data_IF_157533790352
#
_entry.id   IF_157533790352
#
_cell.length_a   1.000
_cell.length_b   1.000
_cell.length_c   1.000
_cell.angle_alpha   90.00
_cell.angle_beta   90.00
_cell.angle_gamma   90.00
#
_symmetry.space_group_name_H-M   'P 1'
#
loop_
_entity.id
_entity.type
_entity.pdbx_description
1 polymer ?
#
# COMPACT_ATOMS: atom_id res chain seq x y z
N UNK A 1 2.81 9.77 -4.44
CA UNK A 1 2.04 8.72 -5.14
C UNK A 1 2.67 7.56 -5.73
N UNK A 2 2.23 6.52 -5.50
CA UNK A 2 2.65 5.24 -6.27
C UNK A 2 1.96 5.32 -7.80
N UNK A 3 2.40 5.16 -8.48
CA UNK A 3 2.21 5.00 -9.70
C UNK A 3 1.99 3.53 -10.45
N UNK A 4 3.07 3.10 -9.97
CA UNK A 4 3.30 1.54 -10.78
C UNK A 4 4.11 0.47 -9.80
N UNK A 5 4.07 -0.34 -9.66
CA UNK A 5 5.03 -1.49 -8.95
C UNK A 5 5.04 -3.05 -9.63
N UNK A 6 6.03 -3.24 -9.89
CA UNK A 6 6.01 -4.56 -10.60
C UNK A 6 7.24 -5.08 -9.77
N UNK A 7 7.31 -6.36 -9.54
CA UNK A 7 8.32 -7.41 -8.71
C UNK A 7 7.89 -9.10 -9.47
N UNK A 8 8.99 -9.84 -9.43
CA UNK A 8 9.21 -10.67 -9.88
C UNK A 8 10.06 -11.53 -9.17
N UNK A 9 9.76 -12.84 -8.95
CA UNK A 9 10.51 -13.92 -8.49
C UNK A 9 10.33 -14.05 -6.43
N UNK A 10 8.95 -13.44 -6.70
CA UNK A 10 8.63 -13.32 -5.07
C UNK A 10 7.37 -14.29 -4.23
N UNK A 11 7.70 -15.11 -3.35
CA UNK A 11 7.09 -16.02 -2.60
C UNK A 11 6.44 -16.78 -3.15
N UNK A 12 4.58 -16.59 -3.81
CA UNK A 12 4.10 -17.34 -4.95
C UNK A 12 4.27 -16.72 -6.08
N UNK A 13 4.59 -15.40 -6.46
CA UNK A 13 4.83 -15.26 -8.07
C UNK A 13 6.32 -15.27 -8.68
N UNK A 14 6.40 -16.17 -9.28
CA UNK A 14 7.81 -16.54 -10.06
C UNK A 14 7.67 -15.35 -11.37
N UNK A 15 6.86 -15.34 -12.12
CA UNK A 15 6.74 -14.61 -13.33
C UNK A 15 6.74 -12.86 -12.69
N UNK A 16 7.37 -12.16 -13.31
CA UNK A 16 6.64 -10.71 -13.28
C UNK A 16 4.60 -10.51 -13.45
N UNK A 17 5.22 -9.68 -12.86
CA UNK A 17 3.84 -8.98 -12.23
C UNK A 17 3.54 -7.35 -12.19
N UNK A 18 2.98 -6.69 -12.29
CA UNK A 18 2.42 -5.30 -12.10
C UNK A 18 1.31 -5.04 -12.33
N UNK A 19 1.62 -4.15 -10.88
CA UNK A 19 -0.12 -3.24 -10.42
C UNK A 19 0.22 -1.82 -10.77
N UNK A 20 -1.07 -1.12 -11.44
CA UNK A 20 -1.00 -0.29 -12.30
C UNK A 20 -1.66 0.86 -11.42
N UNK A 21 -1.51 2.26 -10.78
CA UNK A 21 -2.23 2.96 -10.43
C UNK A 21 -2.73 3.96 -11.59
N UNK A 22 -2.31 4.08 -12.64
CA UNK A 22 -2.87 4.87 -13.66
C UNK A 22 -4.24 4.26 -14.40
N UNK A 23 -4.93 5.59 -15.00
CA UNK A 23 -6.60 4.95 -14.88
C UNK A 23 -6.56 4.56 -16.31
N UNK A 24 -7.10 3.32 -16.19
CA UNK A 24 -7.76 3.17 -17.69
C UNK A 24 -8.80 4.11 -18.62
N UNK A 25 -8.81 3.69 -19.67
CA UNK A 25 -9.55 4.57 -20.64
C UNK A 25 -11.18 4.30 -20.62
N UNK A 26 -11.71 4.46 -19.02
CA UNK A 26 -13.19 4.51 -18.98
C UNK A 26 -13.49 5.71 -18.70
N UNK A 27 -15.06 5.95 -18.47
CA UNK A 27 -15.69 7.24 -17.94
C UNK A 27 -16.13 6.67 -16.74
N UNK A 28 -16.30 6.13 -15.63
CA UNK A 28 -16.34 5.61 -14.62
C UNK A 28 -15.97 6.59 -13.54
N UNK A 29 -17.03 7.22 -12.43
CA UNK A 29 -15.83 7.83 -11.50
C UNK A 29 -14.83 9.02 -11.78
N UNK A 30 -14.76 9.96 -12.66
CA UNK A 30 -13.75 10.27 -13.08
C UNK A 30 -13.74 11.33 -11.97
N UNK A 31 -14.50 11.62 -11.70
CA UNK A 31 -14.45 12.71 -10.05
C UNK A 31 -13.77 11.97 -9.26
N UNK A 32 -13.12 10.76 -9.25
CA UNK A 32 -12.84 10.34 -7.96
C UNK A 32 -11.08 10.42 -7.99
N UNK A 33 -11.04 10.00 -9.14
CA UNK A 33 -9.23 10.43 -9.54
C UNK A 33 -8.48 11.60 -8.74
N UNK A 34 -7.30 11.44 -8.60
CA UNK A 34 -6.48 12.22 -8.01
C UNK A 34 -6.01 12.75 -9.12
N UNK A 35 -5.54 14.28 -8.74
CA UNK A 35 -4.73 14.81 -9.49
C UNK A 35 -3.39 15.27 -9.21
N UNK A 36 -2.37 15.26 -9.70
CA UNK A 36 -1.17 15.79 -9.25
C UNK A 36 -1.44 17.20 -9.76
N UNK A 37 -1.18 18.44 -8.84
CA UNK A 37 -1.36 19.46 -9.04
C UNK A 37 -0.34 20.18 -10.24
N UNK A 38 1.17 19.54 -10.26
CA UNK A 38 2.35 19.56 -11.25
C UNK A 38 1.97 19.43 -12.41
N UNK A 39 1.52 18.81 -12.89
CA UNK A 39 1.25 18.09 -14.12
C UNK A 39 -0.46 18.07 -14.51
N UNK A 40 -0.99 18.02 -13.52
CA UNK A 40 -2.73 17.39 -13.96
C UNK A 40 -3.00 16.21 -14.09
N UNK A 41 -2.06 15.38 -14.32
CA UNK A 41 -2.10 13.94 -14.33
C UNK A 41 -2.80 13.07 -13.22
N UNK A 42 -3.52 12.38 -13.82
CA UNK A 42 -4.70 11.61 -12.81
C UNK A 42 -4.10 10.52 -12.83
N UNK A 43 -4.35 9.94 -11.41
CA UNK A 43 -3.72 8.92 -10.71
C UNK A 43 -5.48 7.98 -9.95
N UNK A 44 -5.48 6.92 -9.72
CA UNK A 44 -6.26 5.95 -8.84
C UNK A 44 -6.26 5.91 -7.57
N UNK A 45 -7.11 6.33 -6.74
CA UNK A 45 -7.16 7.00 -5.40
C UNK A 45 -6.79 5.42 -4.20
N UNK A 46 -7.21 4.12 -5.30
CA UNK A 46 -7.28 2.93 -4.31
C UNK A 46 -7.25 1.85 -5.54
N UNK A 47 -6.52 0.91 -4.68
CA UNK A 47 -6.94 -0.37 -5.70
C UNK A 47 -7.28 -1.41 -4.56
N UNK A 48 -8.13 -1.97 -4.66
CA UNK A 48 -8.00 -3.63 -3.98
C UNK A 48 -8.64 -4.64 -4.66
N UNK A 49 -7.55 -5.75 -4.07
CA UNK A 49 -7.20 -6.66 -4.86
C UNK A 49 -8.11 -7.72 -3.97
N UNK A 50 -8.86 -9.04 -4.23
CA UNK A 50 -9.89 -9.75 -4.03
C UNK A 50 -9.28 -11.06 -4.78
N UNK A 51 -9.78 -12.21 -4.30
CA UNK A 51 -9.39 -13.75 -4.75
C UNK A 51 -9.76 -14.64 -3.99
N UNK A 52 -9.34 -15.80 -4.05
CA UNK A 52 -9.44 -16.44 -3.08
C UNK A 52 -8.07 -16.49 -2.41
N UNK A 53 -8.93 -17.27 -0.70
CA UNK A 53 -7.50 -17.74 -0.11
C UNK A 53 -6.57 -18.29 -0.27
N UNK A 54 -5.07 -18.36 -0.14
CA UNK A 54 -4.30 -18.74 -0.81
C UNK A 54 -4.08 -17.84 -2.02
N UNK A 55 -4.54 -17.20 -2.42
CA UNK A 55 -4.64 -16.79 -4.06
C UNK A 55 -3.61 -15.44 -4.33
N UNK A 56 -2.48 -15.30 -3.16
CA UNK A 56 -1.57 -14.47 -3.21
C UNK A 56 -1.68 -12.74 -2.83
N UNK A 57 -3.19 -12.65 -2.84
CA UNK A 57 -3.44 -11.00 -2.15
C UNK A 57 -2.61 -10.32 -1.38
N UNK A 58 -2.07 -11.22 -0.03
CA UNK A 58 -1.44 -10.32 0.94
C UNK A 58 0.41 -10.20 0.74
N UNK A 59 0.39 -11.30 -0.61
CA UNK A 59 1.77 -11.41 -0.77
C UNK A 59 2.43 -9.98 -2.04
N UNK A 60 1.21 -9.55 -2.37
CA UNK A 60 0.96 -8.38 -3.33
C UNK A 60 1.46 -7.40 -2.37
N UNK A 61 1.26 -6.92 -1.36
CA UNK A 61 1.23 -6.39 -0.07
C UNK A 61 2.55 -6.05 0.41
N UNK A 62 3.13 -7.62 0.61
CA UNK A 62 4.19 -8.33 1.28
C UNK A 62 5.49 -7.48 0.64
N UNK A 63 5.09 -7.55 -0.81
CA UNK A 63 6.37 -7.02 -1.44
C UNK A 63 6.65 -5.77 -1.41
N UNK A 64 6.10 -5.05 -1.59
CA UNK A 64 6.06 -3.32 -1.76
C UNK A 64 6.45 -2.95 -0.11
N UNK A 65 5.75 -3.91 0.81
CA UNK A 65 6.25 -3.60 2.81
C UNK A 65 7.88 -4.31 2.54
N UNK A 66 7.90 -5.33 1.92
CA UNK A 66 9.40 -5.67 1.77
C UNK A 66 10.46 -4.54 1.21
N UNK A 67 10.13 -3.96 0.11
CA UNK A 67 11.26 -3.08 -0.54
C UNK A 67 10.99 -2.08 0.33
N UNK A 68 9.73 -1.54 0.93
CA UNK A 68 9.76 -0.09 1.71
C UNK A 68 11.00 -0.76 3.09
N UNK A 69 10.76 -1.69 3.50
CA UNK A 69 11.53 -2.38 4.61
C UNK A 69 13.09 -2.54 4.31
N UNK A 70 13.89 -2.79 2.59
CA UNK A 70 14.79 -2.30 2.70
C UNK A 70 16.00 -1.25 2.33
N UNK A 71 14.43 -0.54 1.59
CA UNK A 71 15.48 0.97 1.83
C UNK A 71 14.94 2.08 3.36
N UNK A 72 14.20 1.43 4.30
CA UNK A 72 14.49 1.70 5.22
C UNK A 72 15.31 1.60 6.57
N UNK A 73 15.84 0.12 5.73
CA UNK A 73 16.25 -0.30 6.83
C UNK A 73 17.69 0.67 7.38
N UNK A 74 18.08 0.40 8.19
CA UNK A 74 19.18 1.45 9.27
C UNK A 74 20.58 0.64 8.50
N UNK A 75 21.00 1.52 8.15
CA UNK A 75 22.55 1.70 7.59
C UNK A 75 23.61 0.89 8.39
N UNK A 76 23.83 1.23 10.00
CA UNK A 76 24.53 1.41 11.27
C UNK A 76 24.21 -0.22 11.79
N UNK A 77 22.95 -0.76 11.47
CA UNK A 77 22.57 -2.09 11.91
C UNK A 77 22.28 -2.89 10.50
N UNK A 78 22.35 -3.30 9.39
CA UNK A 78 21.90 -3.87 8.46
C UNK A 78 20.80 -4.69 8.23
N UNK A 79 19.56 -5.02 8.25
CA UNK A 79 18.52 -6.13 8.63
C UNK A 79 19.10 -7.16 7.43
N UNK A 80 19.19 -8.22 8.46
CA UNK A 80 19.44 -9.56 7.47
C UNK A 80 17.88 -9.51 6.37
N UNK A 81 18.48 -9.19 5.02
CA UNK A 81 17.83 -9.39 3.67
C UNK A 81 17.22 -10.97 3.83
N UNK A 82 15.86 -11.12 4.53
CA UNK A 82 15.59 -12.89 4.15
C UNK A 82 15.14 -13.26 3.30
N UNK A 83 15.63 -14.69 2.66
CA UNK A 83 15.13 -14.92 1.20
C UNK A 83 13.51 -15.44 1.10
N UNK A 84 13.23 -14.42 -0.01
CA UNK A 84 12.04 -14.27 -0.12
C UNK A 84 11.55 -14.90 -1.81
N UNK A 85 12.96 -15.35 -2.34
CA UNK A 85 12.51 -15.61 -3.97
C UNK A 85 10.88 -16.76 -3.55
N UNK A 86 10.58 -17.11 -4.83
CA UNK A 86 9.37 -18.06 -5.74
C UNK A 86 9.70 -19.16 -4.70
N UNK A 87 8.91 -19.97 -4.19
CA UNK A 87 9.20 -21.02 -3.63
C UNK A 87 8.28 -22.51 -3.85
N UNK A 88 7.67 -21.92 -5.15
CA UNK A 88 7.25 -23.19 -5.97
C UNK A 88 8.34 -24.08 -7.47
N UNK A 89 9.13 -23.00 -7.59
CA UNK A 89 9.95 -23.28 -8.11
C UNK A 89 11.34 -23.79 -7.66
N UNK A 90 12.30 -24.76 -7.77
CA UNK A 90 13.85 -24.77 -6.92
C UNK A 90 14.91 -24.20 -7.74
N UNK A 91 14.42 -23.51 -8.74
CA UNK A 91 15.45 -22.37 -9.60
C UNK A 91 15.51 -21.13 -9.26
N UNK A 92 14.23 -20.92 -9.01
CA UNK A 92 13.41 -19.66 -8.13
C UNK A 92 15.08 -19.20 -7.39
N UNK A 93 15.45 -19.83 -6.63
CA UNK A 93 16.53 -19.90 -5.58
C UNK A 93 17.62 -19.29 -6.10
N UNK A 94 18.12 -19.19 -7.26
CA UNK A 94 19.32 -18.72 -7.70
C UNK A 94 19.28 -17.87 -8.83
N UNK A 95 18.09 -16.91 -9.01
CA UNK A 95 17.64 -16.42 -9.42
C UNK A 95 16.95 -14.89 -8.61
N UNK A 96 17.84 -13.49 -9.13
CA UNK A 96 17.23 -12.33 -8.20
C UNK A 96 16.06 -12.16 -8.27
N UNK A 97 15.28 -12.26 -6.60
CA UNK A 97 13.93 -11.01 -6.78
C UNK A 97 14.34 -9.86 -7.09
N UNK A 98 13.33 -9.21 -8.14
CA UNK A 98 13.42 -8.09 -8.47
C UNK A 98 11.75 -7.45 -7.73
N UNK A 99 12.49 -5.64 -8.03
CA UNK A 99 11.07 -4.40 -7.91
C UNK A 99 11.66 -3.40 -8.57
N UNK A 100 10.47 -3.43 -9.18
CA UNK A 100 10.56 -1.94 -9.60
C UNK A 100 9.36 -1.11 -9.61
N UNK A 101 9.26 0.08 -9.02
CA UNK A 101 8.71 1.37 -8.72
C UNK A 101 8.91 2.81 -9.17
N UNK A 102 7.71 2.71 -10.17
CA UNK A 102 7.53 4.22 -10.48
C UNK A 102 6.89 4.83 -9.37
N UNK A 103 6.97 6.58 -9.14
CA UNK A 103 6.40 7.09 -8.11
C UNK A 103 6.49 8.14 -8.11
N UNK A 104 5.96 9.36 -7.48
CA UNK A 104 6.36 10.81 -7.38
C UNK A 104 6.31 11.06 -5.69
N UNK A 105 7.42 11.74 -5.73
CA UNK A 105 7.64 12.37 -4.40
C UNK A 105 8.03 14.20 -4.49
N UNK A 106 7.70 15.19 -3.65
CA UNK A 106 8.20 15.96 -3.62
C UNK A 106 8.25 17.01 -4.95
N UNK A 107 7.57 16.71 -5.44
CA UNK A 107 7.61 17.51 -7.05
C UNK A 107 8.42 16.61 -7.93
N UNK A 108 9.36 15.32 -7.58
CA UNK A 108 9.56 14.75 -8.92
C UNK A 108 9.04 13.20 -9.70
N UNK A 109 9.01 12.64 -10.50
CA UNK A 109 8.85 11.37 -10.49
C UNK A 109 10.18 10.57 -10.66
N UNK A 110 9.94 9.70 -9.84
CA UNK A 110 11.42 8.68 -9.63
C UNK A 110 10.72 7.06 -10.10
N UNK A 111 11.97 6.64 -11.01
CA UNK A 111 11.48 5.15 -11.37
C UNK A 111 12.98 4.21 -10.28
N UNK A 112 12.67 3.87 -9.10
CA UNK A 112 13.39 2.76 -8.38
C UNK A 112 13.20 1.16 -8.56
N UNK A 113 15.19 0.97 -9.09
CA UNK A 113 14.78 -0.48 -9.21
C UNK A 113 15.65 -1.21 -8.28
N UNK A 114 15.24 -2.79 -7.79
CA UNK A 114 16.36 -2.87 -6.70
C UNK A 114 16.37 -4.65 -7.53
N UNK A 115 17.12 -5.58 -7.54
CA UNK A 115 17.29 -6.37 -7.16
C UNK A 115 18.42 -7.03 -6.74
N UNK A 116 17.75 -8.44 -5.46
CA UNK A 116 18.82 -8.89 -4.60
C UNK A 116 18.74 -10.34 -4.74
N UNK A 117 19.71 -11.17 -4.40
CA UNK A 117 19.63 -12.12 -4.06
C UNK A 117 20.72 -12.86 -3.28
N UNK A 118 20.53 -13.90 -2.87
CA UNK A 118 21.13 -14.33 -1.22
C UNK A 118 21.07 -13.58 0.11
N UNK A 119 20.71 -12.24 0.18
CA UNK A 119 20.83 -11.15 1.52
C UNK A 119 21.52 -10.18 0.82
N UNK A 120 22.16 -10.19 -0.37
CA UNK A 120 23.42 -8.94 -1.31
C UNK A 120 22.01 -8.43 -2.39
N UNK A 121 22.24 -7.02 -2.66
CA UNK A 121 21.56 -6.39 -3.33
C UNK A 121 23.02 -6.37 -4.58
N UNK A 122 21.81 -7.35 -5.40
CA UNK A 122 22.65 -7.11 -6.97
C UNK A 122 22.74 -6.08 -7.85
N UNK A 123 21.62 -5.39 -8.31
CA UNK A 123 21.37 -4.45 -8.80
C UNK A 123 20.51 -3.87 -7.81
N UNK A 124 21.14 -2.05 -8.09
CA UNK A 124 20.39 -1.25 -7.67
C UNK A 124 20.54 0.56 -8.40
N UNK A 125 19.28 1.00 -8.82
CA UNK A 125 19.04 1.67 -9.84
C UNK A 125 18.09 3.32 -9.60
N UNK A 126 18.71 4.47 -9.80
CA UNK A 126 17.35 5.59 -9.52
C UNK A 126 17.39 6.18 -10.48
N UNK A 127 16.17 6.95 -10.96
CA UNK A 127 16.13 7.72 -12.28
C UNK A 127 15.47 8.72 -11.60
N UNK A 128 15.60 9.65 -11.93
CA UNK A 128 14.04 11.12 -11.58
C UNK A 128 14.04 11.78 -13.10
N UNK A 129 12.88 12.47 -12.52
CA UNK A 129 12.74 13.07 -13.65
C UNK A 129 12.17 14.29 -12.98
N UNK A 130 11.83 15.88 -13.50
CA UNK A 130 10.89 16.93 -12.79
C UNK A 130 9.75 16.77 -13.07
N UNK A 131 8.22 16.71 -12.48
CA UNK A 131 6.97 17.18 -12.93
C UNK A 131 7.32 18.24 -13.80
N UNK A 132 6.13 18.07 -14.74
CA UNK A 132 6.08 19.00 -15.81
C UNK A 132 7.06 20.01 -16.46
N UNK A 133 8.32 19.38 -16.15
CA UNK A 133 9.49 19.83 -16.76
C UNK A 133 10.05 18.96 -17.60
N UNK A 134 11.70 19.24 -18.42
CA UNK A 134 11.88 18.32 -19.28
C UNK A 134 13.30 18.08 -18.34
N UNK A 135 13.74 18.17 -17.38
CA UNK A 135 14.93 17.65 -16.78
C UNK A 135 14.62 16.11 -15.94
N UNK A 136 15.38 15.34 -16.31
CA UNK A 136 15.67 13.88 -16.49
C UNK A 136 16.98 13.15 -16.71
N UNK A 137 17.49 12.93 -15.09
CA UNK A 137 18.48 12.28 -15.05
C UNK A 137 18.63 10.57 -14.35
N UNK A 138 19.94 10.25 -14.27
CA UNK A 138 20.05 9.30 -13.40
C UNK A 138 21.04 9.88 -12.22
N UNK A 139 20.63 9.32 -11.03
CA UNK A 139 21.29 9.96 -10.01
C UNK A 139 22.13 8.59 -9.44
N UNK A 140 22.23 7.02 -9.71
CA UNK A 140 22.96 6.77 -9.58
C UNK A 140 22.62 5.03 -10.53
N UNK A 141 23.62 3.91 -10.82
CA UNK A 141 23.23 2.67 -11.13
C UNK A 141 24.12 1.95 -10.15
N UNK A 142 23.77 0.65 -9.37
CA UNK A 142 24.62 0.05 -8.73
C UNK A 142 24.48 -1.67 -9.15
N UNK A 143 25.46 -2.22 -10.01
CA UNK A 143 25.65 -3.64 -10.01
C UNK A 143 26.99 -4.22 -8.95
N UNK A 144 26.07 -5.14 -7.58
CA UNK A 144 27.15 -5.61 -6.89
C UNK A 144 28.09 -4.73 -6.04
N UNK A 145 29.33 -4.31 -6.24
CA UNK A 145 30.20 -3.49 -5.80
C UNK A 145 30.42 -2.46 -6.58
N UNK A 146 29.79 -2.39 -7.96
CA UNK A 146 30.20 -1.30 -8.92
C UNK A 146 29.04 0.15 -8.58
N UNK A 147 29.74 0.88 -8.67
CA UNK A 147 28.85 2.03 -8.35
C UNK A 147 28.96 3.44 -9.44
N UNK A 148 27.91 3.90 -10.25
CA UNK A 148 28.53 4.44 -11.25
C UNK A 148 27.04 5.66 -10.86
N UNK A 149 27.83 6.74 -9.92
CA UNK A 149 27.47 7.89 -9.87
C UNK A 149 26.50 8.95 -10.48
N UNK A 150 25.50 9.28 -10.84
CA UNK A 150 25.32 10.78 -11.55
C UNK A 150 25.63 11.65 -11.06
N UNK A 151 25.73 12.93 -12.25
CA UNK A 151 26.35 14.12 -11.74
C UNK A 151 26.14 14.73 -10.72
N UNK A 152 25.02 14.68 -9.70
CA UNK A 152 24.59 14.95 -8.25
C UNK A 152 25.97 14.48 -7.20
N UNK A 153 26.59 13.12 -7.09
CA UNK A 153 27.26 12.27 -6.44
C UNK A 153 28.50 12.09 -6.96
N UNK A 154 29.08 12.62 -7.87
CA UNK A 154 30.17 12.53 -8.21
C UNK A 154 30.91 12.88 -6.79
N UNK A 155 31.04 13.68 -6.63
CA UNK A 155 31.56 14.20 -5.02
C UNK A 155 31.77 12.99 -4.09
N UNK A 156 30.56 12.52 -4.24
CA UNK A 156 30.71 11.61 -2.86
C UNK A 156 31.32 10.72 -2.84
N UNK A 157 31.78 9.94 -2.02
CA UNK A 157 32.62 8.96 -1.43
C UNK A 157 32.05 7.40 -1.07
N UNK A 158 31.53 6.59 -2.56
CA UNK A 158 30.83 6.12 -2.55
C UNK A 158 31.07 4.37 -2.53
N UNK A 159 32.61 4.29 -2.39
CA UNK A 159 33.31 3.19 -1.85
C UNK A 159 33.44 2.55 -0.97
N UNK A 160 32.53 2.99 0.16
CA UNK A 160 31.82 2.15 2.03
C UNK A 160 30.56 1.72 1.85
N UNK A 161 29.83 1.79 0.85
CA UNK A 161 28.42 0.96 0.55
C UNK A 161 28.66 -0.66 0.92
N UNK A 162 28.15 -1.19 2.04
CA UNK A 162 27.89 -2.48 2.54
C UNK A 162 27.11 -3.11 1.06
N UNK A 163 27.27 -4.21 0.82
CA UNK A 163 26.68 -4.92 -0.15
C UNK A 163 25.49 -5.44 0.08
N UNK A 164 24.89 -5.79 1.49
CA UNK A 164 23.62 -5.80 2.06
C UNK A 164 23.03 -4.44 2.18
N UNK A 165 23.50 -3.18 2.24
CA UNK A 165 22.54 -1.83 2.57
C UNK A 165 22.25 -1.23 0.67
N UNK A 166 20.85 -0.75 0.69
CA UNK A 166 20.57 -0.07 -0.34
C UNK A 166 21.49 0.83 -0.76
N UNK A 167 21.54 1.81 -1.79
CA UNK A 167 22.86 3.07 -2.13
C UNK A 167 21.59 3.80 -1.45
N UNK A 168 20.18 3.91 -1.68
CA UNK A 168 19.37 4.85 -1.67
C UNK A 168 19.36 5.22 0.18
N UNK A 169 19.29 3.92 1.07
CA UNK A 169 19.50 4.07 2.50
C UNK A 169 20.61 5.18 2.88
N UNK A 170 21.71 4.73 2.33
CA UNK A 170 23.44 4.80 2.40
C UNK A 170 23.31 6.83 1.80
N UNK A 171 22.82 6.93 0.54
CA UNK A 171 22.86 8.18 0.39
C UNK A 171 21.76 9.08 1.33
N UNK A 172 20.53 8.67 1.56
CA UNK A 172 19.51 9.50 2.56
C UNK A 172 20.93 9.50 3.76
N UNK A 173 21.57 8.92 4.46
CA UNK A 173 22.14 8.82 5.76
C UNK A 173 23.33 10.17 5.89
N UNK A 174 23.84 9.95 4.60
CA UNK A 174 25.40 10.35 4.38
C UNK A 174 25.68 11.11 3.91
N UNK A 175 24.25 11.82 2.98
CA UNK A 175 24.40 12.95 1.58
C UNK A 175 23.37 14.04 2.48
N UNK A 176 23.46 15.06 1.62
CA UNK A 176 22.54 16.30 1.24
C UNK A 176 21.61 16.23 0.05
N UNK A 177 22.11 15.25 -0.53
CA UNK A 177 21.02 14.52 -1.95
C UNK A 177 19.51 15.24 -2.21
N UNK A 178 18.96 15.77 -2.90
CA UNK A 178 17.51 16.25 -2.81
C UNK A 178 17.04 15.27 -3.11
N UNK A 179 16.93 14.61 -4.27
CA UNK A 179 16.51 13.54 -5.05
C UNK A 179 17.11 12.36 -4.07
N UNK A 180 18.03 12.00 -3.92
CA UNK A 180 18.25 11.00 -2.58
C UNK A 180 16.79 10.79 -1.45
N UNK A 181 16.98 12.36 -0.95
CA UNK A 181 16.44 12.21 0.24
C UNK A 181 14.96 12.29 -0.59
N UNK A 182 14.29 13.00 -1.05
CA UNK A 182 12.84 12.57 -1.43
C UNK A 182 12.60 11.55 -1.74
N UNK A 183 13.08 10.24 -2.72
CA UNK A 183 13.45 9.65 -3.18
C UNK A 183 12.63 8.37 -1.87
N UNK A 184 13.70 8.77 -0.58
CA UNK A 184 13.81 8.02 0.48
C UNK A 184 12.37 8.27 1.33
N UNK A 185 11.95 9.31 1.41
CA UNK A 185 10.80 9.79 2.06
C UNK A 185 9.68 9.14 1.33
N UNK A 186 9.60 9.21 0.67
CA UNK A 186 8.47 8.18 -0.21
C UNK A 186 8.02 6.97 0.71
N UNK A 187 9.41 6.30 0.69
CA UNK A 187 9.28 4.96 1.01
C UNK A 187 9.05 4.47 2.77
N UNK A 188 9.62 6.20 3.36
CA UNK A 188 9.61 6.06 4.75
C UNK A 188 8.16 6.36 4.97
N UNK A 189 7.65 7.28 4.40
CA UNK A 189 5.84 7.38 4.46
C UNK A 189 5.18 6.30 4.28
N UNK A 190 5.34 5.03 3.72
CA UNK A 190 4.10 4.10 3.33
C UNK A 190 3.52 3.53 4.63
N UNK A 191 2.35 4.15 5.16
CA UNK A 191 1.65 3.12 6.56
C UNK A 191 1.28 1.99 5.71
N UNK A 192 1.34 1.40 7.03
CA UNK A 192 0.94 -0.46 6.92
C UNK A 192 -0.20 0.09 7.98
N UNK A 193 -0.87 -1.09 7.87
CA UNK A 193 -2.14 -1.81 8.73
C UNK A 193 -2.18 -2.46 10.28
N UNK A 194 -0.55 -2.17 10.59
CA UNK A 194 -0.31 -2.74 11.59
C UNK A 194 -0.90 -1.34 12.96
N UNK A 195 -1.12 -2.24 14.38
CA UNK A 195 -1.82 -1.29 14.92
C UNK A 195 -0.82 -0.38 15.81
N UNK A 196 -1.65 0.59 15.50
CA UNK A 196 -0.69 1.82 16.05
C UNK A 196 -1.51 2.19 17.63
N UNK A 197 -0.59 2.91 18.35
CA UNK A 197 -0.61 4.20 19.78
C UNK A 197 -1.67 4.66 19.40
N UNK A 198 -2.96 4.85 19.74
CA UNK A 198 -4.01 5.42 19.97
C UNK A 198 -3.47 6.96 19.85
N UNK A 199 -3.91 8.20 19.36
CA UNK A 199 -2.78 9.53 19.28
C UNK A 199 -3.56 10.22 20.71
N UNK A 200 -2.72 10.95 20.99
CA UNK A 200 -2.88 11.70 22.48
C UNK A 200 -3.02 13.26 22.12
N UNK A 201 -2.42 13.83 20.90
CA UNK A 201 -2.79 15.08 20.69
C UNK A 201 -4.81 15.29 20.30
N UNK A 202 -4.73 16.28 20.38
CA UNK A 202 -6.75 17.25 21.16
C UNK A 202 -7.03 17.11 19.61
N UNK A 203 -6.58 17.22 18.51
CA UNK A 203 -6.81 17.50 16.90
C UNK A 203 -7.39 16.29 16.55
N UNK A 204 -5.76 15.31 16.28
CA UNK A 204 -6.29 13.91 15.80
C UNK A 204 -7.32 12.89 16.43
N UNK A 205 -7.37 13.28 17.99
CA UNK A 205 -7.89 12.54 18.31
C UNK A 205 -9.67 12.95 18.54
N UNK A 206 -9.61 14.11 18.21
CA UNK A 206 -11.35 14.85 17.55
C UNK A 206 -11.24 14.00 15.99
N UNK A 207 -10.51 13.91 15.15
CA UNK A 207 -10.75 13.60 14.43
C UNK A 207 -11.01 12.01 14.15
N UNK A 208 -10.41 11.40 14.61
CA UNK A 208 -10.50 10.01 14.87
C UNK A 208 -11.75 9.82 15.65
N UNK A 209 -12.48 10.27 16.55
CA UNK A 209 -13.71 10.55 17.25
C UNK A 209 -14.73 10.57 16.20
N UNK A 210 -14.84 11.97 15.65
CA UNK A 210 -15.57 11.86 14.03
C UNK A 210 -15.95 11.05 13.09
N UNK A 211 -14.89 10.62 13.16
CA UNK A 211 -15.27 9.27 12.13
C UNK A 211 -15.62 8.35 12.73
N UNK A 212 -15.33 7.88 14.09
CA UNK A 212 -16.45 6.92 14.65
C UNK A 212 -17.57 7.18 14.65
N UNK A 213 -18.28 8.55 15.27
CA UNK A 213 -19.51 8.87 15.11
C UNK A 213 -20.01 8.96 13.48
N UNK A 214 -19.26 9.15 12.63
CA UNK A 214 -19.79 9.17 11.16
C UNK A 214 -20.33 7.46 10.88
N UNK A 215 -19.61 6.64 11.08
CA UNK A 215 -20.07 5.50 11.08
C UNK A 215 -20.72 4.55 12.46
N UNK A 216 -21.66 5.40 12.57
CA UNK A 216 -22.73 5.48 14.14
C UNK A 216 -22.35 4.46 15.06
N UNK A 217 -21.10 4.67 15.85
CA UNK A 217 -20.37 4.46 17.03
C UNK A 217 -20.79 5.51 17.56
N UNK A 218 -21.24 5.32 19.13
CA UNK A 218 -21.72 6.21 19.97
C UNK A 218 -20.04 6.62 20.61
N UNK A 219 -19.13 6.38 20.25
CA UNK A 219 -17.33 6.59 21.28
C UNK A 219 -17.61 8.47 20.67
N UNK A 220 -17.07 9.08 21.92
CA UNK A 220 -17.41 10.20 22.17
C UNK A 220 -15.94 11.10 22.32
N UNK A 221 -15.30 10.02 23.08
CA UNK A 221 -13.49 10.34 23.58
C UNK A 221 -13.14 8.97 23.79
N UNK A 222 -11.62 9.33 24.02
CA UNK A 222 -10.95 8.12 24.75
C UNK A 222 -9.91 8.70 25.72
N UNK A 223 -9.34 7.88 26.71
CA UNK A 223 -8.40 8.28 27.93
C UNK A 223 -7.36 6.77 27.27
N UNK A 224 -5.97 7.85 27.85
CA UNK A 224 -5.04 6.46 27.85
C UNK A 224 -4.69 6.67 28.91
N UNK A 225 -4.43 5.82 29.95
CA UNK A 225 -3.89 6.41 31.44
C UNK A 225 -2.48 5.73 31.50
N UNK A 226 -1.22 6.05 31.55
CA UNK A 226 0.25 4.92 31.74
C UNK A 226 -0.26 4.65 32.76
N UNK A 227 0.12 3.34 32.77
CA UNK A 227 0.42 2.18 33.96
C UNK A 227 1.76 2.61 34.55
N UNK A 228 1.90 2.42 35.61
CA UNK A 228 2.32 2.83 37.12
C UNK A 228 3.51 1.86 36.85
N UNK A 229 3.32 0.71 36.96
CA UNK A 229 3.43 -0.78 37.12
C UNK A 229 4.41 -1.16 35.97
N UNK A 230 4.70 -0.24 34.83
CA UNK A 230 5.31 -1.24 33.11
C UNK A 230 4.61 -2.09 32.68
N UNK A 231 3.53 -1.99 32.76
CA UNK A 231 2.41 -3.21 31.95
C UNK A 231 2.09 -1.85 30.90
N UNK A 232 1.30 -2.10 29.71
CA UNK A 232 0.57 -1.63 28.65
C UNK A 232 -0.43 -0.40 29.52
N UNK A 233 -0.31 0.63 28.48
CA UNK A 233 -1.45 1.63 29.12
C UNK A 233 -2.53 1.14 28.96
N UNK A 234 -3.56 1.39 30.07
CA UNK A 234 -4.91 1.10 30.15
C UNK A 234 -5.92 2.56 29.21
N UNK A 235 -6.67 1.93 28.24
CA UNK A 235 -7.11 2.88 27.18
C UNK A 235 -8.94 2.53 27.92
N UNK A 236 -9.60 3.50 27.44
CA UNK A 236 -10.57 3.86 27.90
C UNK A 236 -11.37 4.15 26.79
N UNK A 237 -12.61 4.08 26.56
CA UNK A 237 -13.32 4.84 25.74
C UNK A 237 -14.95 5.25 26.42
N UNK A 238 -14.82 6.66 25.77
CA UNK A 238 -16.11 7.46 26.41
C UNK A 238 -17.48 7.17 25.50
N UNK A 239 -18.21 6.20 25.78
CA UNK A 239 -19.34 6.03 25.08
C UNK A 239 -20.06 7.13 25.51
N UNK A 240 -21.38 7.81 24.68
CA UNK A 240 -22.35 8.73 24.77
C UNK A 240 -23.79 8.62 23.67
N UNK A 241 -24.27 7.72 24.56
CA UNK A 241 -25.44 7.04 23.52
C UNK A 241 -26.74 7.92 23.57
N UNK A 242 -26.63 8.96 24.61
CA UNK A 242 -27.73 9.41 24.75
C UNK A 242 -27.24 10.93 25.15
N UNK A 243 -28.01 12.08 25.08
CA UNK A 243 -27.75 13.44 25.09
C UNK A 243 -27.58 13.47 27.10
N UNK A 244 -26.58 14.21 27.66
CA UNK A 244 -25.98 14.03 28.98
C UNK A 244 -25.88 12.39 29.44
N UNK A 245 -25.60 11.55 29.11
CA UNK A 245 -25.73 9.96 29.66
C UNK A 245 -24.13 9.73 28.68
N UNK A 246 -23.26 9.72 29.68
CA UNK A 246 -21.87 9.04 29.22
C UNK A 246 -21.19 8.10 31.04
N UNK A 247 -20.48 6.91 29.45
CA UNK A 247 -19.58 5.70 30.47
C UNK A 247 -18.62 5.41 29.54
N UNK A 248 -17.56 5.42 30.94
CA UNK A 248 -16.44 4.57 30.31
C UNK A 248 -16.45 3.13 29.90
N UNK A 249 -15.74 2.80 29.13
CA UNK A 249 -15.46 1.14 28.87
C UNK A 249 -14.08 0.75 28.51
N UNK A 250 -13.65 0.07 29.70
CA UNK A 250 -12.41 -0.28 28.92
C UNK A 250 -11.91 -1.17 27.66
N UNK A 251 -10.53 -1.06 27.28
CA UNK A 251 -10.78 -1.16 25.86
C UNK A 251 -10.80 -2.69 25.58
N UNK A 252 -10.26 -4.01 26.87
CA UNK A 252 -10.88 -4.79 26.84
C UNK A 252 -11.98 -5.61 26.74
N UNK A 253 -12.81 -4.76 26.81
CA UNK A 253 -14.50 -5.20 26.64
C UNK A 253 -15.06 -4.73 25.73
N UNK A 254 -14.31 -3.64 24.74
CA UNK A 254 -14.82 -3.46 23.27
C UNK A 254 -14.84 -4.21 22.18
N UNK A 255 -15.63 -4.08 21.63
CA UNK A 255 -16.08 -5.19 20.29
C UNK A 255 -15.04 -5.12 19.53
N UNK A 256 -14.67 -6.61 19.26
CA UNK A 256 -13.74 -6.73 17.88
C UNK A 256 -13.26 -5.57 17.00
N UNK A 257 -15.07 -4.95 16.49
CA UNK A 257 -14.98 -3.81 15.23
C UNK A 257 -14.57 -2.63 15.52
N UNK A 258 -15.05 -2.25 16.79
CA UNK A 258 -14.50 -0.96 17.55
C UNK A 258 -12.80 -1.27 17.65
N UNK A 259 -12.52 -1.98 18.00
CA UNK A 259 -10.91 -2.05 18.13
C UNK A 259 -10.05 -1.96 16.81
N UNK A 260 -10.50 -3.07 16.15
CA UNK A 260 -10.11 -2.91 14.31
C UNK A 260 -9.96 -1.61 14.14
N UNK A 261 -11.00 -0.69 14.19
CA UNK A 261 -11.38 0.35 13.56
C UNK A 261 -10.44 1.53 14.44
N UNK A 262 -10.55 1.65 15.43
CA UNK A 262 -9.50 2.42 16.55
C UNK A 262 -7.93 2.21 16.09
N UNK A 263 -7.61 0.85 15.60
CA UNK A 263 -6.29 0.50 15.60
C UNK A 263 -5.93 0.68 14.25
N UNK A 264 -6.65 0.72 13.27
CA UNK A 264 -6.46 1.42 11.66
C UNK A 264 -6.41 2.94 11.44
N UNK A 265 -7.43 3.62 12.25
CA UNK A 265 -8.09 4.82 11.91
C UNK A 265 -6.66 6.07 11.93
N UNK A 266 -5.85 5.58 13.14
CA UNK A 266 -4.65 6.20 13.16
C UNK A 266 -3.41 6.37 12.09
N UNK A 267 -3.45 5.33 11.57
CA UNK A 267 -2.57 5.33 9.98
C UNK A 267 -3.49 5.75 8.32
N UNK A 268 -4.79 5.41 8.78
CA UNK A 268 -5.46 6.07 7.75
C UNK A 268 -5.21 7.82 7.83
N UNK A 269 -5.42 8.31 9.23
CA UNK A 269 -5.53 9.48 9.61
C UNK A 269 -4.04 10.12 8.68
N UNK A 270 -2.79 9.43 9.43
CA UNK A 270 -1.74 9.79 9.05
C UNK A 270 -1.68 9.90 7.46
N UNK A 271 -1.96 9.08 6.96
CA UNK A 271 -2.06 8.57 5.60
C UNK A 271 -2.29 9.92 4.93
N UNK A 272 -3.44 10.47 5.17
CA UNK A 272 -4.74 11.47 4.53
C UNK A 272 -3.50 12.42 4.70
N UNK A 273 -3.30 12.56 5.68
CA UNK A 273 -2.55 13.95 6.41
C UNK A 273 -1.19 14.04 5.84
N UNK A 274 -0.12 13.04 5.37
CA UNK A 274 0.63 13.22 5.00
C UNK A 274 0.59 13.14 2.84
N UNK A 275 -0.28 12.53 2.68
CA UNK A 275 -0.81 12.56 1.03
C UNK A 275 0.25 11.21 0.90
N UNK A 276 0.59 10.35 1.52
CA UNK A 276 0.95 8.95 1.59
C UNK A 276 -0.28 7.77 1.36
N UNK A 277 0.79 6.18 0.91
CA UNK A 277 0.25 5.35 0.43
C UNK A 277 0.08 4.66 1.62
N UNK A 278 -1.50 4.16 1.97
CA UNK A 278 -2.01 3.47 2.89
C UNK A 278 -1.95 1.90 2.83
N UNK A 279 -1.48 0.99 2.90
CA UNK A 279 -1.82 -0.40 2.58
C UNK A 279 -2.30 -0.92 3.74
N UNK A 280 -3.73 -2.16 3.33
CA UNK A 280 -4.01 -2.75 4.45
C UNK A 280 -4.52 -4.16 4.00
N UNK A 281 -3.86 -4.77 4.78
CA UNK A 281 -4.27 -6.47 4.58
C UNK A 281 -5.36 -7.40 4.93
N UNK A 282 -6.22 -7.37 4.60
CA UNK A 282 -7.80 -7.78 4.82
C UNK A 282 -8.83 -7.21 5.50
N UNK A 283 -9.02 -6.17 4.74
CA UNK A 283 -9.29 -4.69 5.59
C UNK A 283 -10.98 -4.96 5.76
N UNK A 284 -11.39 -5.64 4.90
CA UNK A 284 -13.08 -6.34 4.80
C UNK A 284 -13.06 -7.15 6.23
N UNK A 285 -11.97 -8.04 6.91
CA UNK A 285 -11.76 -8.65 7.85
C UNK A 285 -12.74 -7.95 9.60
N UNK A 286 -13.67 -8.02 9.78
CA UNK A 286 -14.16 -8.10 10.90
C UNK A 286 -15.27 -6.25 10.98
N UNK A 287 -14.53 -5.62 9.69
CA UNK A 287 -15.60 -4.50 9.18
C UNK A 287 -16.77 -4.36 8.77
N UNK A 288 -17.79 -3.79 9.61
CA UNK A 288 -18.82 -4.04 8.83
C UNK A 288 -19.05 -3.20 7.10
N UNK A 289 -19.99 -3.76 6.17
CA UNK A 289 -19.72 -3.10 5.04
C UNK A 289 -19.71 -2.08 4.83
N UNK A 290 -20.64 -1.29 5.72
CA UNK A 290 -20.49 0.07 5.37
C UNK A 290 -19.48 1.16 6.00
N UNK A 291 -18.71 0.14 6.73
CA UNK A 291 -17.43 0.92 7.00
C UNK A 291 -16.57 1.40 6.41
N UNK A 292 -16.19 -0.34 5.36
CA UNK A 292 -15.24 -0.39 4.32
C UNK A 292 -15.62 0.72 2.94
N UNK A 293 -16.85 1.00 2.94
CA UNK A 293 -17.27 1.84 2.44
C UNK A 293 -16.89 3.00 2.41
N UNK A 294 -17.38 3.65 3.96
CA UNK A 294 -17.08 5.08 4.61
C UNK A 294 -15.48 5.21 4.00
N UNK A 295 -14.46 3.94 4.32
CA UNK A 295 -12.79 4.51 4.29
C UNK A 295 -12.39 4.72 2.86
N UNK A 296 -13.18 3.94 1.75
CA UNK A 296 -12.57 4.02 0.58
C UNK A 296 -13.48 5.41 0.18
N UNK A 297 -14.97 5.88 0.52
CA UNK A 297 -15.17 7.44 0.33
C UNK A 297 -13.95 8.08 0.70
N UNK A 298 -13.62 8.23 1.78
CA UNK A 298 -12.38 9.28 2.28
C UNK A 298 -11.26 9.52 0.88
N UNK A 299 -10.69 8.07 0.41
CA UNK A 299 -9.41 8.35 -0.46
C UNK A 299 -10.09 8.74 -1.89
N UNK A 300 -11.12 8.46 -1.97
CA UNK A 300 -12.24 8.96 -3.24
C UNK A 300 -12.95 10.70 -3.42
N UNK A 301 -12.78 10.99 -2.39
CA UNK A 301 -13.02 12.04 -1.72
C UNK A 301 -11.89 13.39 -2.08
N UNK A 302 -11.97 14.24 -3.30
CA UNK A 302 -11.01 15.33 -3.04
C UNK A 302 -11.23 16.22 -1.90
N UNK A 303 -12.13 16.06 -1.32
CA UNK A 303 -12.42 17.27 0.34
C UNK A 303 -11.54 16.68 1.33
N UNK A 304 -11.97 15.32 1.07
CA UNK A 304 -11.54 14.66 2.90
C UNK A 304 -10.16 14.39 2.15
N UNK A 305 -9.82 14.12 1.21
CA UNK A 305 -8.27 13.43 0.83
C UNK A 305 -7.22 14.57 0.22
N UNK A 306 -7.08 15.84 0.53
CA UNK A 306 -6.52 17.04 -0.60
C UNK A 306 -4.81 16.92 -0.73
N UNK A 307 -4.49 16.02 -0.15
CA UNK A 307 -2.94 15.35 0.10
C UNK A 307 -2.63 14.29 -0.87
N UNK A 308 -3.51 13.89 -1.47
CA UNK A 308 -3.92 12.71 -2.83
C UNK A 308 -3.40 11.84 -2.21
N UNK A 309 -3.49 11.39 -1.04
CA UNK A 309 -3.12 9.61 -0.40
C UNK A 309 -3.83 8.47 -1.04
N UNK A 310 -3.28 7.51 -1.22
CA UNK A 310 -4.11 6.38 -1.99
C UNK A 310 -4.08 5.08 -0.76
N UNK A 311 -4.56 4.29 -0.98
CA UNK A 311 -4.98 2.97 -0.73
C UNK A 311 -4.86 1.98 -1.20
N UNK A 312 -4.03 1.10 -0.98
CA UNK A 312 -3.88 -0.36 -1.80
C UNK A 312 -4.29 -1.30 -0.41
N UNK A 313 -5.67 -2.12 -0.96
CA UNK A 313 -5.89 -2.84 0.45
C UNK A 313 -6.52 -4.67 -0.36
N UNK A 314 -6.07 -5.38 0.51
CA UNK A 314 -6.97 -6.76 0.03
C UNK A 314 -8.07 -6.70 1.06
N UNK A 315 -9.27 -7.36 -0.12
CA UNK A 315 -10.74 -7.92 0.68
C UNK A 315 -10.71 -9.36 -0.10
N UNK A 316 -12.13 -9.92 1.09
CA UNK A 316 -12.85 -11.27 0.42
C UNK A 316 -14.30 -10.42 0.49
N UNK A 317 -14.92 -9.84 1.33
CA UNK A 317 -16.27 -9.49 0.94
C UNK A 317 -16.53 -8.54 -0.49
N UNK A 318 -17.59 -9.02 -1.03
CA UNK A 318 -18.30 -8.57 -2.26
C UNK A 318 -18.91 -7.97 -2.17
N UNK A 319 -19.28 -7.29 -1.39
CA UNK A 319 -20.54 -6.36 -1.04
C UNK A 319 -20.13 -4.75 -1.35
N UNK A 320 -18.96 -4.61 -1.42
CA UNK A 320 -18.43 -3.14 -2.37
C UNK A 320 -17.41 -3.68 -3.58
N UNK A 321 -17.95 -4.56 -4.37
CA UNK A 321 -17.70 -5.01 -5.93
C UNK A 321 -19.20 -4.51 -6.56
N UNK A 322 -19.08 -3.30 -6.71
CA UNK A 322 -20.10 -2.47 -7.04
C UNK A 322 -19.86 -1.39 -8.16
N UNK A 323 -20.55 -1.43 -9.17
CA UNK A 323 -20.40 -0.35 -9.87
C UNK A 323 -20.31 1.25 -9.61
N UNK A 324 -21.04 0.90 -8.47
CA UNK A 324 -21.69 2.55 -7.58
C UNK A 324 -20.80 2.70 -6.71
N UNK A 325 -19.43 1.67 -6.65
CA UNK A 325 -18.37 2.24 -5.13
C UNK A 325 -17.31 1.78 -5.95
N UNK A 326 -16.92 1.48 -6.80
CA UNK A 326 -15.53 1.24 -7.64
C UNK A 326 -15.73 1.31 -8.75
N UNK A 327 -14.25 1.62 -9.33
CA UNK A 327 -14.12 1.83 -11.01
C UNK A 327 -13.51 0.40 -11.39
N UNK A 328 -13.25 -0.32 -12.34
CA UNK A 328 -13.45 -1.52 -12.70
C UNK A 328 -11.70 -1.58 -12.87
N UNK A 329 -11.06 -0.61 -13.24
CA UNK A 329 -9.47 -0.74 -12.81
C UNK A 329 -9.05 -0.30 -11.30
N UNK A 330 -9.87 -0.35 -10.59
CA UNK A 330 -9.56 0.02 -9.34
C UNK A 330 -9.55 -1.72 -8.52
N UNK A 331 -10.97 -2.43 -9.08
CA UNK A 331 -10.67 -3.39 -8.77
C UNK A 331 -10.05 -4.59 -9.33
N UNK A 332 -8.76 -5.28 -8.49
CA UNK A 332 -7.90 -6.16 -9.40
C UNK A 332 -8.67 -7.43 -8.70
N UNK A 333 -7.59 -8.68 -9.34
CA UNK A 333 -7.71 -10.03 -9.16
C UNK A 333 -6.68 -11.00 -8.87
N UNK A 334 -6.68 -11.70 -7.99
CA UNK A 334 -5.71 -12.22 -7.45
C UNK A 334 -6.01 -13.71 -7.54
N UNK A 335 -5.30 -14.57 -8.33
CA UNK A 335 -5.74 -16.16 -8.07
C UNK A 335 -4.81 -16.79 -8.78
N UNK A 336 -4.50 -18.57 -8.30
CA UNK A 336 -3.55 -19.19 -8.64
C UNK A 336 -4.62 -20.51 -9.33
N UNK A 337 -4.16 -21.22 -10.03
CA UNK A 337 -4.95 -21.94 -10.94
C UNK A 337 -4.08 -23.36 -10.81
N UNK A 338 -4.72 -24.36 -10.14
CA UNK A 338 -3.65 -25.86 -10.10
C UNK A 338 -2.89 -26.02 -11.36
N UNK A 339 -1.85 -26.07 -10.98
CA UNK A 339 -0.50 -26.22 -11.83
C UNK A 339 0.07 -25.14 -13.04
N UNK A 340 -0.67 -24.20 -12.03
CA UNK A 340 -0.43 -22.33 -13.13
C UNK A 340 0.79 -21.55 -11.96
N UNK A 341 0.57 -20.27 -12.80
CA UNK A 341 1.63 -19.43 -12.04
C UNK A 341 0.49 -18.45 -10.99
N UNK A 342 0.87 -18.10 -10.40
CA UNK A 342 0.08 -17.17 -9.42
C UNK A 342 -0.41 -15.91 -10.57
N UNK A 343 -1.41 -15.13 -10.90
CA UNK A 343 -1.88 -13.85 -11.77
C UNK A 343 -2.48 -12.87 -10.87
N UNK A 344 -2.13 -11.64 -11.51
CA UNK A 344 -2.51 -10.55 -10.58
C UNK A 344 -3.22 -9.64 -11.88
N UNK A 345 -4.48 -9.41 -11.88
CA UNK A 345 -5.05 -8.34 -12.93
C UNK A 345 -6.05 -7.40 -12.77
N UNK A 346 -6.62 -6.78 -13.49
CA UNK A 346 -7.31 -5.44 -13.23
C UNK A 346 -8.83 -6.14 -14.09
N UNK A 347 -9.86 -5.80 -13.46
CA UNK A 347 -10.95 -6.22 -13.80
C UNK A 347 -11.27 -5.57 -15.52
N UNK A 348 -10.73 -4.20 -15.63
CA UNK A 348 -11.26 -3.46 -16.46
C UNK A 348 -10.22 -4.48 -17.49
N UNK A 349 -9.11 -5.00 -17.71
CA UNK A 349 -8.25 -5.42 -18.56
C UNK A 349 -8.93 -7.23 -18.90
N UNK A 350 -9.49 -7.92 -18.27
CA UNK A 350 -10.18 -9.03 -17.94
C UNK A 350 -11.18 -9.27 -19.18
N UNK A 351 -10.93 -10.24 -20.15
CA UNK A 351 -11.62 -11.14 -21.31
C UNK A 351 -12.10 -12.53 -20.67
N UNK A 352 -13.71 -12.26 -20.48
CA UNK A 352 -14.49 -12.94 -20.46
C UNK A 352 -14.23 -14.27 -21.77
N UNK A 353 -14.44 -15.74 -21.24
CA UNK A 353 -14.67 -16.64 -22.49
C UNK A 353 -15.17 -16.10 -24.04
N UNK A 354 -15.88 -15.20 -24.27
CA UNK A 354 -16.85 -15.06 -25.22
C UNK A 354 -15.81 -13.35 -25.66
N UNK A 355 -14.46 -13.21 -24.97
CA UNK A 355 -13.97 -12.03 -25.58
C UNK A 355 -14.12 -10.94 -25.01
N UNK A 356 -15.33 -10.20 -24.75
CA UNK A 356 -16.00 -9.23 -23.87
C UNK A 356 -15.47 -8.85 -22.40
N UNK A 357 -15.05 -7.83 -22.61
CA UNK A 357 -14.97 -6.38 -21.25
C UNK A 357 -15.80 -6.78 -20.54
N UNK A 358 -15.84 -7.35 -19.30
CA UNK A 358 -16.76 -6.76 -17.77
C UNK A 358 -17.49 -4.99 -18.34
N UNK A 359 -18.76 -4.97 -18.50
CA UNK A 359 -19.30 -3.83 -18.43
C UNK A 359 -19.71 -3.17 -17.15
N UNK A 360 -19.87 -1.57 -16.93
CA UNK A 360 -19.87 -1.00 -15.80
C UNK A 360 -21.39 -0.95 -15.05
N UNK A 361 -22.40 -1.57 -15.93
CA UNK A 361 -23.85 -1.88 -15.65
C UNK A 361 -23.90 -3.74 -14.48
N UNK A 362 -22.58 -4.36 -14.86
CA UNK A 362 -22.69 -5.82 -14.24
C UNK A 362 -22.57 -5.39 -12.84
N UNK A 363 -23.48 -7.08 -12.35
CA UNK A 363 -23.52 -6.81 -10.49
C UNK A 363 -21.77 -7.48 -10.17
N UNK A 364 -21.13 -6.67 -10.24
CA UNK A 364 -19.54 -7.35 -10.28
C UNK A 364 -19.62 -8.62 -9.25
N UNK A 365 -19.78 -8.21 -7.83
CA UNK A 365 -19.39 -8.82 -6.71
C UNK A 365 -20.22 -10.46 -7.11
N UNK A 366 -21.73 -10.33 -7.41
CA UNK A 366 -22.28 -11.70 -8.16
C UNK A 366 -21.76 -12.50 -9.25
N UNK A 367 -20.97 -11.62 -10.07
CA UNK A 367 -20.27 -12.22 -11.64
C UNK A 367 -19.00 -13.03 -10.47
N UNK A 368 -18.23 -12.12 -9.70
CA UNK A 368 -17.34 -12.67 -9.06
C UNK A 368 -17.59 -14.14 -8.35
N UNK A 369 -18.48 -14.10 -7.61
CA UNK A 369 -18.98 -15.47 -7.24
C UNK A 369 -19.45 -16.53 -7.81
N UNK A 370 -19.89 -16.26 -9.16
CA UNK A 370 -20.29 -16.58 -10.23
C UNK A 370 -18.65 -17.60 -10.82
N UNK A 371 -17.67 -17.44 -10.75
CA UNK A 371 -16.69 -17.61 -10.79
C UNK A 371 -16.21 -16.70 -12.48
N UNK A 372 -17.28 -15.92 -13.13
CA UNK A 372 -16.92 -15.32 -14.34
C UNK A 372 -15.58 -14.62 -14.62
N UNK A 373 -14.83 -14.31 -13.97
CA UNK A 373 -13.68 -13.02 -13.68
C UNK A 373 -12.79 -14.26 -13.26
N UNK A 374 -12.37 -15.33 -13.25
CA UNK A 374 -11.32 -16.72 -13.68
C UNK A 374 -11.06 -16.67 -11.99
N UNK A 375 -11.05 -15.61 -11.43
CA UNK A 375 -10.18 -16.00 -9.64
C UNK A 375 -11.23 -16.85 -8.38
N UNK A 376 -11.56 -17.96 -8.76
CA UNK A 376 -12.17 -18.70 -7.55
C UNK A 376 -11.55 -19.83 -6.95
N UNK A 377 -12.06 -20.12 -5.95
CA UNK A 377 -11.21 -21.51 -5.30
C UNK A 377 -11.67 -22.00 -6.10
N UNK A 378 -10.90 -23.05 -5.71
CA UNK A 378 -11.19 -24.39 -6.20
C UNK A 378 -11.61 -25.67 -5.19
N UNK A 379 -12.71 -25.82 -5.29
CA UNK A 379 -13.13 -26.20 -3.88
C UNK A 379 -13.79 -27.96 -4.48
N UNK A 380 -12.97 -28.54 -4.32
CA UNK A 380 -13.42 -30.15 -4.51
C UNK A 380 -14.33 -30.67 -3.16
N UNK A 381 -15.59 -30.34 -3.81
CA UNK A 381 -16.44 -31.16 -3.29
C UNK A 381 -16.49 -33.03 -3.09
#
# INVERSE_FOLDING_TARGET
MLIQFSFKNFKVFKEEVLLDFLPASINEHKNTLLKDPADGECILPLIGIYGPNNGGKSTVLNALSCLSSLVTASVTVPTRIKDVHCLFSSDCKDIPTQFDVLFRSQGFLFRYQLQFLKGNIAEENLFYGSLGGSDTGILFNRKESVIHPGRELISFPLKAVPPSVTLLSWLNAYTDSIHAKAAYSWFSRIQGSSPRELPSDADTRRRLCGILQDLGLDIADYSIIPDSDHKSPAAFLVHSPYEGCTYELPWEEESMGTKKLLSLLPSVLASLDDGSLMMADDLDCILHPHALRYLIALYASCEKNPHNAQLLFTAHNTAILQPTQMRRDEIWLCCRQEGQDTELYPLSSYKKENGLIPRNDEAYGKQYLEGRYGAMPNIHA
#
